data_IF_919684551637
#
_entry.id   IF_919684551637
#
_cell.length_a   1.000
_cell.length_b   1.000
_cell.length_c   1.000
_cell.angle_alpha   90.00
_cell.angle_beta   90.00
_cell.angle_gamma   90.00
#
_symmetry.space_group_name_H-M   'P 1'
#
loop_
_entity.id
_entity.type
_entity.pdbx_description
1 polymer ?
#
# COMPACT_ATOMS: atom_id res chain seq x y z
N UNK A 1 2.30 2.74 0.55
CA UNK A 1 1.85 1.39 1.17
C UNK A 1 0.91 0.58 0.16
N UNK A 2 1.77 -0.84 0.18
CA UNK A 2 1.09 -2.06 -0.61
C UNK A 2 -0.16 -2.77 0.60
N UNK A 3 -1.11 -3.48 1.02
CA UNK A 3 -1.30 -3.94 1.65
C UNK A 3 -2.44 -4.75 1.34
N UNK A 4 -3.37 -5.96 2.36
CA UNK A 4 -4.28 -6.87 2.08
C UNK A 4 -5.40 -5.99 1.60
N UNK A 5 -6.36 -6.88 0.74
CA UNK A 5 -7.80 -6.18 0.44
C UNK A 5 -8.50 -6.95 1.18
N UNK A 6 -8.28 -7.87 1.36
CA UNK A 6 -9.01 -8.55 2.79
C UNK A 6 -8.86 -7.86 4.29
N UNK A 7 -10.85 -8.04 4.64
CA UNK A 7 -10.85 -7.28 5.86
C UNK A 7 -10.05 -7.92 7.04
N UNK A 8 -8.93 -7.81 7.45
CA UNK A 8 -8.60 -8.18 8.68
C UNK A 8 -8.51 -7.17 10.00
N UNK A 9 -9.31 -7.15 10.65
CA UNK A 9 -9.52 -6.52 11.95
C UNK A 9 -7.87 -6.28 13.16
N UNK A 10 -7.26 -7.20 12.92
CA UNK A 10 -6.00 -7.18 13.60
C UNK A 10 -5.33 -6.13 12.84
N UNK A 11 -5.56 -5.77 11.28
CA UNK A 11 -4.08 -5.05 10.46
C UNK A 11 -5.30 -4.06 9.89
N UNK A 12 -5.25 -2.88 10.53
CA UNK A 12 -5.22 -2.15 10.16
C UNK A 12 -3.94 -1.17 9.86
N UNK A 13 -4.26 -0.44 9.12
CA UNK A 13 -2.33 0.07 8.59
C UNK A 13 -2.66 1.50 8.63
N UNK A 14 -3.86 2.01 8.45
CA UNK A 14 -4.33 3.72 9.31
C UNK A 14 -3.69 3.85 10.13
N UNK A 15 -3.83 2.71 11.42
CA UNK A 15 -3.29 2.99 12.69
C UNK A 15 -1.84 3.07 13.18
N UNK A 16 -0.90 2.67 12.28
CA UNK A 16 0.46 2.85 11.99
C UNK A 16 1.09 3.74 11.15
N UNK A 17 0.54 3.80 10.21
CA UNK A 17 0.87 5.06 8.93
C UNK A 17 -0.21 6.18 8.75
N UNK A 18 0.54 7.17 8.50
CA UNK A 18 0.00 8.65 8.28
C UNK A 18 -0.25 8.38 6.80
N UNK A 19 -1.93 7.69 6.60
CA UNK A 19 -2.44 7.10 5.22
C UNK A 19 -3.48 8.62 5.16
N UNK A 20 -3.83 9.72 5.77
CA UNK A 20 -4.97 10.77 5.43
C UNK A 20 -3.38 11.71 5.24
N UNK A 21 -2.06 12.04 5.24
CA UNK A 21 -1.97 12.70 4.51
C UNK A 21 -1.62 12.38 3.07
N UNK A 22 -1.81 13.43 1.61
CA UNK A 22 -1.13 13.26 0.14
C UNK A 22 -0.09 12.79 -0.45
N UNK A 23 1.03 12.61 0.40
CA UNK A 23 1.84 12.17 0.27
C UNK A 23 1.97 10.82 0.11
N UNK A 24 0.83 9.68 1.10
CA UNK A 24 1.23 8.64 1.26
C UNK A 24 0.03 7.68 0.08
N UNK A 25 0.55 6.87 -0.36
CA UNK A 25 -0.40 6.35 -1.67
C UNK A 25 -0.78 4.46 -0.66
N UNK A 26 -2.21 4.10 -0.98
CA UNK A 26 -2.71 3.07 -0.33
C UNK A 26 -2.87 2.38 -1.67
N UNK A 27 -2.31 1.09 -1.63
CA UNK A 27 -2.92 0.27 -2.79
C UNK A 27 -3.06 -0.95 -1.92
N UNK A 28 -4.24 -1.83 -2.40
CA UNK A 28 -4.77 -2.98 -1.87
C UNK A 28 -4.71 -4.11 -2.95
N UNK A 29 -4.16 -5.28 -2.60
CA UNK A 29 -4.31 -6.05 -3.12
C UNK A 29 -4.14 -7.53 -2.79
N UNK A 30 -4.56 -8.52 -3.44
CA UNK A 30 -5.24 -9.97 -2.65
C UNK A 30 -3.43 -10.14 -1.49
N UNK A 31 -4.21 -10.53 -0.40
CA UNK A 31 -2.61 -10.97 0.00
C UNK A 31 -1.23 -9.95 0.53
N UNK A 32 -2.08 -8.58 -0.51
CA UNK A 32 -0.78 -7.77 -0.45
C UNK A 32 0.28 -8.18 -0.84
N UNK A 33 -0.19 -8.74 -1.94
CA UNK A 33 1.28 -9.15 -3.03
C UNK A 33 1.38 -8.11 -4.22
N UNK A 34 2.80 -7.63 -3.96
CA UNK A 34 3.22 -6.46 -4.92
C UNK A 34 3.00 -6.93 -6.58
N UNK A 35 2.48 -8.35 -6.76
CA UNK A 35 2.29 -8.41 -8.50
C UNK A 35 1.22 -8.16 -8.73
N UNK A 36 0.31 -7.64 -8.20
CA UNK A 36 -0.94 -6.89 -8.37
C UNK A 36 -0.67 -5.61 -8.43
N UNK A 37 0.26 -4.93 -8.12
CA UNK A 37 0.95 -3.58 -7.53
C UNK A 37 1.51 -2.99 -8.43
N UNK A 38 2.03 -3.45 -8.85
CA UNK A 38 3.45 -3.16 -10.79
C UNK A 38 2.94 -2.01 -11.15
N UNK A 39 1.54 -2.03 -11.57
CA UNK A 39 1.47 -0.89 -12.85
C UNK A 39 1.28 0.20 -11.75
N UNK A 40 0.47 0.39 -10.83
CA UNK A 40 -0.12 1.53 -10.17
C UNK A 40 1.16 2.02 -9.67
N UNK A 41 2.29 1.07 -8.54
CA UNK A 41 3.55 1.61 -8.49
C UNK A 41 4.35 2.50 -9.36
N UNK A 42 4.59 2.16 -10.78
CA UNK A 42 4.62 2.29 -11.80
C UNK A 42 4.19 3.73 -12.26
N UNK A 43 2.74 3.98 -12.43
CA UNK A 43 2.03 5.00 -12.65
C UNK A 43 2.64 6.17 -11.13
N UNK A 44 2.35 5.61 -10.18
CA UNK A 44 2.51 6.54 -8.95
C UNK A 44 3.83 7.18 -8.74
N UNK A 45 5.17 6.44 -9.11
CA UNK A 45 6.29 6.93 -9.17
C UNK A 45 6.46 7.71 -10.45
N UNK A 46 5.75 7.46 -11.83
CA UNK A 46 5.79 8.59 -12.38
C UNK A 46 4.93 10.07 -12.18
N UNK A 47 3.94 9.98 -11.76
CA UNK A 47 3.15 11.18 -11.11
C UNK A 47 4.01 11.76 -10.17
N UNK A 48 4.72 10.86 -9.18
CA UNK A 48 5.42 11.74 -8.13
C UNK A 48 6.33 10.52 -7.49
N UNK A 49 7.45 11.13 -7.52
CA UNK A 49 8.82 10.10 -7.40
C UNK A 49 8.46 9.46 -5.86
N UNK A 50 8.32 7.88 -5.56
CA UNK A 50 8.09 7.08 -4.47
C UNK A 50 9.39 7.38 -3.76
N UNK A 51 9.42 7.85 -2.87
CA UNK A 51 11.06 7.15 -1.85
C UNK A 51 11.14 6.23 -1.48
N UNK A 52 9.95 5.76 -0.86
CA UNK A 52 10.08 4.28 0.14
C UNK A 52 8.55 3.52 -0.56
N UNK A 53 9.03 2.50 -0.84
CA UNK A 53 7.98 1.57 -0.56
C UNK A 53 7.59 0.56 0.70
N UNK A 54 6.34 -0.07 1.20
CA UNK A 54 6.24 -0.63 2.43
C UNK A 54 5.20 -1.34 1.94
N UNK A 55 5.48 -2.88 2.03
CA UNK A 55 4.75 -3.91 1.97
C UNK A 55 4.11 -4.53 2.97
N UNK A 56 3.01 -4.40 3.55
CA UNK A 56 2.32 -4.94 4.55
C UNK A 56 1.24 -6.19 4.68
N UNK A 57 1.44 -7.51 5.00
CA UNK A 57 1.20 -8.55 4.24
C UNK A 57 0.76 -9.31 5.77
N UNK A 58 -0.17 -10.51 5.97
CA UNK A 58 -0.60 -11.12 6.91
C UNK A 58 -0.51 -12.60 7.63
N UNK A 59 -0.57 -13.48 8.11
CA UNK A 59 -1.08 -14.95 8.56
C UNK A 59 -2.51 -15.35 8.41
#
# INVERSE_FOLDING_TARGET
>A
LVSCNEADPRIDPSRYFNLSTNTTQSIKTPGGRTAGAINTIYYADQASRIGMIVVVQHT
#
